data_IF_789198117887
#
_entry.id   IF_789198117887
#
_cell.length_a   1.000
_cell.length_b   1.000
_cell.length_c   1.000
_cell.angle_alpha   90.00
_cell.angle_beta   90.00
_cell.angle_gamma   90.00
#
_symmetry.space_group_name_H-M   'P 1'
#
loop_
_entity.id
_entity.type
_entity.pdbx_description
1 polymer ?
#
# COMPACT_ATOMS: atom_id res chain seq x y z
N UNK A 1 -7.01 28.00 43.25
CA UNK A 1 -5.86 27.76 42.50
C UNK A 1 -6.87 26.25 41.48
N UNK A 2 -7.40 27.08 40.10
CA UNK A 2 -7.97 25.96 39.32
C UNK A 2 -7.24 25.34 38.68
N UNK A 3 -7.22 23.78 38.68
CA UNK A 3 -6.78 22.81 37.94
C UNK A 3 -7.92 22.78 36.19
N UNK A 4 -8.28 23.16 35.43
CA UNK A 4 -8.88 23.50 34.49
C UNK A 4 -7.30 23.19 33.18
N UNK A 5 -6.52 21.61 33.41
CA UNK A 5 -5.41 20.83 32.83
C UNK A 5 -6.30 19.65 32.16
N UNK A 6 -7.65 19.59 31.27
CA UNK A 6 -7.93 18.79 31.18
C UNK A 6 -9.35 18.83 30.49
N UNK A 7 -9.30 19.67 29.30
CA UNK A 7 -9.92 20.01 27.70
C UNK A 7 -8.90 19.34 26.84
N UNK A 8 -9.12 17.96 26.28
CA UNK A 8 -8.07 17.96 25.10
C UNK A 8 -8.89 18.95 24.10
N UNK A 9 -7.99 19.66 24.04
CA UNK A 9 -8.05 21.12 23.36
C UNK A 9 -7.78 20.31 21.89
N UNK A 10 -8.58 20.41 20.76
CA UNK A 10 -8.72 20.46 19.57
C UNK A 10 -7.63 21.55 19.12
N UNK A 11 -6.33 20.86 19.25
CA UNK A 11 -5.13 22.14 18.28
C UNK A 11 -5.80 22.01 16.97
N UNK A 12 -5.67 23.44 17.27
CA UNK A 12 -6.32 23.76 15.52
C UNK A 12 -5.58 23.38 14.70
N UNK A 13 -6.13 22.60 13.44
CA UNK A 13 -5.22 22.16 12.06
C UNK A 13 -4.64 23.43 11.39
N UNK A 14 -3.40 23.60 11.62
CA UNK A 14 -2.33 24.23 11.29
C UNK A 14 -3.05 25.13 9.80
N UNK A 15 -2.93 26.45 9.35
CA UNK A 15 -3.68 26.42 8.07
C UNK A 15 -3.09 26.17 7.06
N UNK A 16 -2.04 25.42 7.08
CA UNK A 16 -0.99 24.98 5.41
C UNK A 16 -1.63 23.24 6.02
N UNK A 17 -1.82 22.86 6.79
CA UNK A 17 -2.32 21.24 6.87
C UNK A 17 -3.62 20.86 5.96
N UNK A 18 -2.91 20.13 4.40
CA UNK A 18 -3.49 19.66 3.44
C UNK A 18 -3.99 18.06 3.88
N UNK A 19 -5.47 17.90 3.75
CA UNK A 19 -6.27 16.82 3.93
C UNK A 19 -5.81 15.76 2.73
N UNK A 20 -5.39 14.97 3.68
CA UNK A 20 -5.33 13.53 2.48
C UNK A 20 -6.75 13.94 0.75
N UNK A 21 -7.70 13.94 1.25
CA UNK A 21 -9.04 13.62 -0.17
C UNK A 21 -8.75 15.32 -0.52
N UNK A 22 -7.37 16.09 -0.35
CA UNK A 22 -7.69 17.28 -1.00
C UNK A 22 -6.50 16.97 -2.23
N UNK A 23 -6.12 16.23 -2.35
CA UNK A 23 -5.00 15.60 -3.17
C UNK A 23 -6.14 14.64 -4.51
N UNK A 24 -6.97 14.44 -4.04
CA UNK A 24 -7.72 13.28 -4.74
C UNK A 24 -8.61 14.77 -5.98
N UNK A 25 -9.17 15.69 -4.85
CA UNK A 25 -10.04 16.76 -5.57
C UNK A 25 -9.29 17.65 -6.36
N UNK A 26 -7.78 18.33 -5.97
CA UNK A 26 -6.84 19.03 -6.92
C UNK A 26 -5.65 18.05 -7.04
N UNK A 27 -5.46 17.19 -8.01
CA UNK A 27 -3.87 16.25 -8.54
C UNK A 27 -2.62 17.27 -8.72
N UNK A 28 -3.18 18.21 -8.89
CA UNK A 28 -1.63 19.55 -9.01
C UNK A 28 -0.94 19.26 -7.63
N UNK A 29 -1.65 19.22 -6.51
CA UNK A 29 -1.34 19.86 -4.92
C UNK A 29 -1.00 18.88 -4.77
N UNK A 30 -0.71 17.14 -4.93
CA UNK A 30 -0.16 16.38 -4.19
C UNK A 30 2.02 16.22 -5.12
N UNK A 31 1.42 16.53 -6.62
CA UNK A 31 3.08 16.80 -7.08
C UNK A 31 3.49 18.11 -6.88
N UNK A 32 2.96 19.12 -6.25
CA UNK A 32 3.61 20.43 -5.78
C UNK A 32 4.16 19.75 -4.45
N UNK A 33 3.65 19.30 -3.63
CA UNK A 33 3.93 18.10 -2.09
C UNK A 33 5.23 17.45 -2.24
N UNK A 34 4.97 16.56 -3.40
CA UNK A 34 6.33 16.00 -3.98
C UNK A 34 7.64 16.29 -4.59
N UNK A 35 6.85 17.34 -5.46
CA UNK A 35 8.48 17.99 -5.15
C UNK A 35 9.28 18.89 -4.17
N UNK A 36 8.13 19.16 -3.14
CA UNK A 36 8.92 20.11 -2.08
C UNK A 36 9.83 19.06 -1.12
N UNK A 37 10.82 19.35 -1.00
CA UNK A 37 12.14 18.62 -0.08
C UNK A 37 12.13 19.12 1.01
N UNK A 38 11.44 19.96 1.79
CA UNK A 38 11.25 20.21 3.22
C UNK A 38 9.09 20.16 3.20
N UNK A 39 8.68 19.45 2.78
CA UNK A 39 7.38 18.81 2.95
C UNK A 39 6.77 18.19 4.34
N UNK A 40 5.99 18.81 5.09
CA UNK A 40 5.83 17.66 6.16
C UNK A 40 4.12 17.58 6.10
N UNK A 41 3.76 16.11 6.21
CA UNK A 41 4.47 15.01 6.17
C UNK A 41 5.56 14.81 4.78
N UNK A 42 6.25 13.90 4.69
CA UNK A 42 7.27 13.67 3.61
C UNK A 42 6.73 12.58 2.52
N UNK A 43 6.97 12.64 1.46
CA UNK A 43 6.53 11.68 0.63
C UNK A 43 6.59 10.39 1.24
N UNK A 44 7.55 9.65 1.66
CA UNK A 44 7.90 8.47 2.51
C UNK A 44 6.77 8.28 3.78
N UNK A 45 7.20 9.33 4.84
CA UNK A 45 5.55 9.05 5.67
C UNK A 45 4.11 9.63 4.71
N UNK A 46 4.07 10.32 4.03
CA UNK A 46 2.11 9.76 3.44
C UNK A 46 2.15 8.84 2.71
N UNK A 47 3.76 8.12 2.10
CA UNK A 47 3.09 6.65 1.63
C UNK A 47 2.54 5.75 2.65
N UNK A 48 3.64 5.50 3.87
CA UNK A 48 2.82 4.85 5.00
C UNK A 48 2.19 4.97 5.74
N UNK A 49 1.59 6.66 5.76
CA UNK A 49 0.10 6.47 6.66
C UNK A 49 -0.97 5.96 5.37
N UNK A 50 -0.76 6.38 3.66
CA UNK A 50 -1.39 5.57 3.52
C UNK A 50 -1.76 4.43 2.87
N UNK A 51 -0.62 3.88 2.85
CA UNK A 51 -0.63 2.43 3.76
C UNK A 51 -1.28 1.80 4.35
N UNK A 52 -0.90 2.37 5.67
CA UNK A 52 -1.52 1.66 7.52
C UNK A 52 -3.31 2.34 6.91
N UNK A 53 -3.69 3.41 6.41
CA UNK A 53 -4.76 3.40 6.59
C UNK A 53 -5.79 2.59 5.67
N UNK A 54 -5.03 2.51 4.54
CA UNK A 54 -5.82 1.47 3.93
C UNK A 54 -5.69 -0.12 4.20
N UNK A 55 -5.18 -0.22 5.06
CA UNK A 55 -4.99 -2.09 5.59
C UNK A 55 -6.19 -2.05 6.84
N UNK A 56 -6.79 -1.12 7.21
CA UNK A 56 -7.78 -1.12 7.64
C UNK A 56 -9.08 -1.78 7.58
N UNK A 57 -9.34 -2.72 6.41
CA UNK A 57 -10.22 -3.10 6.21
C UNK A 57 -10.64 -4.28 6.55
N UNK A 58 -12.21 -4.09 6.76
CA UNK A 58 -12.83 -5.38 7.28
C UNK A 58 -12.27 -6.60 6.15
N UNK A 59 -11.57 -7.78 6.59
CA UNK A 59 -11.87 -8.17 5.72
C UNK A 59 -13.16 -8.94 5.00
N UNK A 60 -14.16 -9.19 5.24
CA UNK A 60 -15.39 -9.86 5.57
C UNK A 60 -16.54 -8.70 5.08
N UNK A 61 -16.37 -7.50 3.54
CA UNK A 61 -17.13 -7.39 3.56
C UNK A 61 -18.15 -7.84 2.59
N UNK A 62 -19.29 -7.72 2.76
CA UNK A 62 -20.23 -8.31 1.70
C UNK A 62 -20.37 -7.48 0.36
N UNK A 63 -20.93 -8.00 -0.55
CA UNK A 63 -21.03 -7.33 -2.06
C UNK A 63 -22.33 -5.79 -1.67
N UNK A 64 -21.97 -4.86 -2.11
CA UNK A 64 -23.37 -3.77 -1.74
C UNK A 64 -24.11 -3.45 -3.18
N UNK A 65 -25.13 -3.51 -3.02
CA UNK A 65 -26.05 -3.17 -4.28
C UNK A 65 -26.30 -1.83 -4.30
N UNK A 66 -26.33 -1.51 -5.38
CA UNK A 66 -27.05 -0.57 -5.63
C UNK A 66 -28.09 0.19 -5.58
N UNK A 67 -28.71 -0.60 -5.37
CA UNK A 67 -30.45 -0.65 -4.89
C UNK A 67 -30.58 -0.43 -3.20
N UNK A 68 -29.62 -0.85 -2.81
CA UNK A 68 -29.71 -1.12 -1.32
C UNK A 68 -28.54 0.57 -0.93
N UNK A 69 -28.07 1.17 -2.09
CA UNK A 69 -27.93 2.84 -1.40
C UNK A 69 -28.42 3.58 -2.40
N UNK A 70 -29.44 3.61 -2.47
CA UNK A 70 -30.59 4.36 -2.61
C UNK A 70 -31.56 4.18 -1.80
N UNK A 71 -31.85 3.22 -0.79
CA UNK A 71 -32.48 3.17 0.38
C UNK A 71 -32.10 4.13 1.63
N UNK A 72 -32.75 4.88 2.07
CA UNK A 72 -32.24 5.57 3.27
C UNK A 72 -32.22 4.93 4.60
N UNK A 73 -33.41 4.27 4.64
CA UNK A 73 -33.25 3.12 5.72
C UNK A 73 -31.51 2.47 5.90
N UNK A 74 -31.04 2.22 5.03
CA UNK A 74 -29.69 1.56 5.04
C UNK A 74 -28.73 2.25 5.35
N UNK A 75 -28.35 2.73 6.10
CA UNK A 75 -27.49 3.89 6.07
C UNK A 75 -25.87 3.15 6.89
N UNK A 76 -26.06 1.72 7.18
CA UNK A 76 -24.78 1.17 7.48
C UNK A 76 -24.08 0.92 6.18
N UNK A 77 -24.73 -0.05 5.34
CA UNK A 77 -24.73 -0.31 4.28
C UNK A 77 -23.79 0.74 3.26
N UNK A 78 -24.18 2.18 3.17
CA UNK A 78 -23.81 3.65 2.98
C UNK A 78 -22.45 4.20 3.68
N UNK A 79 -22.47 3.64 4.90
CA UNK A 79 -21.20 3.84 5.83
C UNK A 79 -19.99 2.84 4.95
N UNK A 80 -20.40 1.57 4.90
CA UNK A 80 -19.78 0.23 4.38
C UNK A 80 -18.96 0.87 3.14
N UNK A 81 -19.77 1.47 1.93
CA UNK A 81 -19.41 1.86 0.30
C UNK A 81 -18.79 2.99 0.57
N UNK A 82 -19.29 3.86 1.66
CA UNK A 82 -18.01 4.97 1.55
C UNK A 82 -16.65 4.59 2.27
N UNK A 83 -16.48 3.82 3.00
CA UNK A 83 -15.13 3.20 3.53
C UNK A 83 -14.32 2.34 2.28
N UNK A 84 -15.07 1.41 1.93
CA UNK A 84 -14.53 0.88 0.44
C UNK A 84 -13.78 1.94 0.02
N UNK A 85 -14.58 2.80 -1.07
CA UNK A 85 -14.59 4.34 -1.73
C UNK A 85 -12.99 4.92 -1.13
N UNK A 86 -13.03 5.16 0.19
CA UNK A 86 -11.91 5.59 0.98
C UNK A 86 -10.70 5.04 0.92
N UNK A 87 -10.82 3.59 1.09
CA UNK A 87 -9.39 3.15 0.74
C UNK A 87 -8.89 2.99 -0.61
N UNK A 88 -10.09 2.59 -1.09
CA UNK A 88 -9.92 2.78 -2.98
C UNK A 88 -8.92 3.95 -3.62
N UNK A 89 -9.08 4.79 -2.97
CA UNK A 89 -8.42 6.16 -2.93
C UNK A 89 -7.29 6.31 -2.51
N UNK A 90 -7.19 6.20 -1.24
CA UNK A 90 -6.19 6.14 -0.45
C UNK A 90 -5.18 4.91 -1.27
N UNK A 91 -5.54 3.55 -1.60
CA UNK A 91 -4.42 3.44 -2.42
C UNK A 91 -3.75 3.53 -4.06
N UNK A 92 -4.70 4.56 -4.86
CA UNK A 92 -4.21 5.03 -5.42
C UNK A 92 -3.37 6.19 -5.00
N UNK A 93 -3.97 6.70 -4.58
CA UNK A 93 -2.67 7.98 -3.80
C UNK A 93 -1.34 7.19 -3.61
N UNK A 94 -1.62 5.83 -3.15
CA UNK A 94 -0.19 5.48 -2.22
C UNK A 94 0.81 5.36 -4.04
N UNK A 95 -0.31 4.92 -4.89
CA UNK A 95 0.98 4.71 -5.92
C UNK A 95 0.91 5.50 -6.87
N UNK A 96 0.17 6.64 -6.97
CA UNK A 96 0.92 8.27 -7.51
C UNK A 96 2.48 8.36 -6.56
N UNK A 97 2.34 8.04 -5.50
CA UNK A 97 3.69 8.60 -5.17
C UNK A 97 4.95 7.54 -4.88
N UNK A 98 4.59 6.49 -5.34
CA UNK A 98 5.44 5.54 -6.36
C UNK A 98 5.53 5.81 -7.00
N UNK A 99 4.52 6.05 -8.07
CA UNK A 99 5.21 6.63 -10.00
C UNK A 99 6.08 7.96 -9.92
N UNK A 100 5.85 8.83 -8.64
CA UNK A 100 6.81 9.90 -8.64
C UNK A 100 8.26 9.46 -8.18
N UNK A 101 8.50 8.29 -7.63
CA UNK A 101 9.85 7.92 -7.50
C UNK A 101 10.36 6.83 -8.67
N UNK A 102 9.58 6.97 -9.94
CA UNK A 102 9.97 5.86 -11.07
C UNK A 102 9.46 4.61 -10.95
N UNK A 103 9.12 4.19 -9.35
CA UNK A 103 8.65 2.56 -9.52
C UNK A 103 10.05 2.36 -8.49
N UNK A 104 11.08 2.94 -8.01
CA UNK A 104 12.50 2.43 -7.63
C UNK A 104 12.03 1.55 -6.59
N UNK A 105 12.34 0.57 -6.59
CA UNK A 105 12.22 -0.40 -6.02
C UNK A 105 13.52 -0.38 -4.53
N UNK A 106 14.61 0.37 -4.58
CA UNK A 106 16.02 0.07 -3.86
C UNK A 106 15.18 1.51 -2.61
N UNK A 107 14.56 2.56 -3.72
CA UNK A 107 14.12 3.34 -2.59
C UNK A 107 12.24 2.93 -2.12
N UNK A 108 11.54 2.17 -2.37
CA UNK A 108 10.66 1.39 -1.65
C UNK A 108 11.67 0.62 -0.36
N UNK A 109 12.03 -0.68 -0.86
CA UNK A 109 12.77 -1.21 0.24
C UNK A 109 13.31 -0.53 1.28
N UNK A 110 14.31 0.86 0.99
CA UNK A 110 14.78 1.53 1.84
C UNK A 110 14.00 2.41 3.01
N UNK A 111 13.04 3.00 2.14
CA UNK A 111 12.41 3.78 3.15
C UNK A 111 10.77 3.57 3.71
N UNK A 112 10.62 1.93 3.25
CA UNK A 112 9.04 1.79 3.74
C UNK A 112 9.35 0.03 4.20
N UNK A 113 8.11 0.04 5.34
CA UNK A 113 8.52 -1.37 5.90
C UNK A 113 8.38 -2.67 4.95
N UNK A 114 8.85 -3.63 5.15
CA UNK A 114 8.68 -5.04 4.22
C UNK A 114 6.92 -5.17 4.56
N UNK A 115 6.56 -5.29 5.40
CA UNK A 115 4.88 -5.32 5.66
C UNK A 115 4.08 -4.34 4.69
N UNK A 116 4.49 -3.42 4.75
CA UNK A 116 3.86 -2.42 3.99
C UNK A 116 3.96 -2.64 2.73
N UNK A 117 5.34 -3.30 1.97
CA UNK A 117 5.87 -3.61 0.82
C UNK A 117 5.07 -4.48 -0.26
N UNK A 118 4.75 -5.69 1.11
CA UNK A 118 4.28 -6.30 0.50
C UNK A 118 2.59 -5.66 0.19
N UNK A 119 1.71 -5.25 1.16
CA UNK A 119 0.36 -4.74 0.76
C UNK A 119 0.60 -4.35 -0.39
N UNK A 120 1.47 -3.12 -0.19
CA UNK A 120 1.31 -2.43 -1.32
C UNK A 120 1.50 -2.91 -2.75
N UNK A 121 2.21 -4.15 -3.00
CA UNK A 121 2.01 -4.99 -4.14
C UNK A 121 0.91 -5.53 -4.51
N UNK A 122 0.65 -6.12 -3.32
CA UNK A 122 -0.43 -7.17 -3.63
C UNK A 122 -1.68 -5.83 -4.27
N UNK A 123 -1.84 -4.78 -3.45
CA UNK A 123 -2.87 -3.57 -3.57
C UNK A 123 -2.59 -3.19 -5.26
N UNK A 124 -1.33 -3.08 -5.89
CA UNK A 124 -0.80 -3.04 -7.27
C UNK A 124 -1.41 -4.10 -8.24
N UNK A 125 -1.49 -5.29 -7.78
CA UNK A 125 -2.17 -6.49 -8.31
C UNK A 125 -3.55 -6.73 -8.20
N UNK A 126 -4.24 -6.29 -7.05
CA UNK A 126 -5.43 -6.05 -6.81
C UNK A 126 -5.99 -4.99 -8.01
N UNK A 127 -5.59 -3.89 -7.92
CA UNK A 127 -5.87 -2.85 -8.80
C UNK A 127 -5.88 -3.15 -10.05
N UNK A 128 -4.88 -3.71 -10.82
CA UNK A 128 -5.24 -4.35 -12.68
C UNK A 128 -5.48 -5.76 -12.76
N UNK A 129 -6.08 -6.67 -11.69
CA UNK A 129 -6.58 -7.76 -12.00
C UNK A 129 -7.47 -7.82 -13.10
N UNK A 130 -8.16 -7.11 -13.15
CA UNK A 130 -9.69 -6.91 -13.77
C UNK A 130 -10.78 -7.80 -13.88
N UNK A 131 -10.61 -8.72 -12.46
CA UNK A 131 -11.37 -9.81 -12.35
C UNK A 131 -10.54 -11.52 -12.64
N UNK A 132 -9.21 -11.10 -12.61
CA UNK A 132 -8.26 -12.46 -12.81
C UNK A 132 -7.44 -12.07 -10.96
N UNK A 133 -7.42 -13.26 -10.77
CA UNK A 133 -6.68 -13.22 -9.50
C UNK A 133 -5.22 -13.45 -9.38
N UNK A 134 -4.81 -12.24 -9.62
CA UNK A 134 -3.52 -12.20 -10.06
C UNK A 134 -2.57 -11.72 -8.56
N UNK A 135 -3.08 -11.92 -7.37
CA UNK A 135 -2.45 -11.72 -6.05
C UNK A 135 -1.63 -12.80 -5.72
N UNK A 136 -2.23 -14.22 -6.10
CA UNK A 136 -1.32 -15.00 -5.75
C UNK A 136 -0.51 -15.60 -6.94
N UNK A 137 1.01 -15.94 -6.48
CA UNK A 137 1.99 -16.65 -7.19
C UNK A 137 1.38 -17.54 -7.80
N UNK A 138 0.99 -18.57 -7.73
CA UNK A 138 0.34 -20.04 -8.17
C UNK A 138 -0.45 -19.69 -9.71
N UNK A 139 -1.11 -18.23 -9.03
CA UNK A 139 -2.45 -17.67 -10.49
C UNK A 139 -1.30 -17.68 -11.60
N UNK A 140 -0.06 -16.78 -11.54
CA UNK A 140 0.94 -16.56 -12.02
C UNK A 140 1.73 -17.46 -13.13
N UNK A 141 1.70 -18.60 -12.51
CA UNK A 141 2.51 -19.84 -13.13
C UNK A 141 1.26 -20.56 -14.33
N UNK A 142 -0.11 -20.59 -13.66
CA UNK A 142 -1.38 -20.69 -14.60
C UNK A 142 -1.55 -19.50 -15.56
N UNK A 143 -0.82 -18.86 -16.38
CA UNK A 143 -0.73 -17.89 -17.19
C UNK A 143 0.18 -18.86 -18.69
N UNK A 144 -0.76 -19.52 -18.81
CA UNK A 144 -0.38 -20.04 -20.54
C UNK A 144 0.19 -19.01 -21.78
N UNK A 145 -0.67 -17.91 -21.14
CA UNK A 145 -0.13 -17.01 -22.70
C UNK A 145 -0.17 -15.27 -22.40
N UNK A 146 0.92 -14.78 -21.72
CA UNK A 146 1.24 -13.67 -21.54
C UNK A 146 0.71 -12.59 -22.67
N UNK A 147 0.97 -13.30 -23.49
CA UNK A 147 0.38 -12.25 -24.47
C UNK A 147 -1.12 -11.36 -24.77
N UNK A 148 -1.80 -12.63 -24.14
CA UNK A 148 -3.16 -11.93 -23.90
C UNK A 148 -3.41 -10.66 -22.94
N UNK A 149 -2.57 -10.58 -22.10
CA UNK A 149 -2.40 -9.91 -20.67
C UNK A 149 -2.46 -8.53 -21.31
N UNK A 150 -2.63 -7.00 -20.86
CA UNK A 150 -2.94 -5.29 -21.20
C UNK A 150 -1.69 -5.70 -20.96
N UNK A 151 -0.71 -4.26 -21.45
CA UNK A 151 0.42 -3.45 -20.78
C UNK A 151 0.93 -3.27 -19.73
N UNK A 152 -0.10 -2.94 -18.67
CA UNK A 152 -0.39 -2.83 -17.57
C UNK A 152 -0.40 -4.04 -16.62
N UNK A 153 -1.19 -5.46 -16.95
CA UNK A 153 -0.93 -6.37 -16.18
C UNK A 153 0.11 -7.30 -16.08
N UNK A 154 1.33 -7.13 -17.58
CA UNK A 154 2.09 -7.57 -17.62
C UNK A 154 3.21 -6.52 -16.56
N UNK A 155 3.57 -5.03 -16.51
CA UNK A 155 4.25 -4.22 -15.66
C UNK A 155 3.87 -4.85 -14.49
N UNK A 156 2.50 -4.74 -13.97
CA UNK A 156 2.46 -5.47 -12.61
C UNK A 156 2.76 -6.36 -12.21
N UNK A 157 2.53 -7.06 -12.72
CA UNK A 157 3.35 -8.84 -12.82
C UNK A 157 4.86 -9.49 -12.69
N UNK A 158 5.91 -8.23 -13.77
CA UNK A 158 6.82 -7.63 -14.15
C UNK A 158 7.76 -7.40 -12.99
N UNK A 159 6.75 -6.25 -11.98
CA UNK A 159 7.55 -5.35 -10.79
C UNK A 159 7.07 -6.63 -9.43
N UNK A 160 6.30 -6.98 -9.65
CA UNK A 160 6.06 -7.99 -7.88
C UNK A 160 6.77 -9.18 -8.58
N UNK A 161 7.53 -9.50 -9.48
CA UNK A 161 8.56 -10.50 -9.74
C UNK A 161 9.79 -10.39 -9.38
N UNK A 162 9.97 -8.78 -9.65
CA UNK A 162 11.63 -8.39 -9.90
C UNK A 162 11.81 -7.19 -8.13
N UNK A 163 10.28 -7.36 -7.26
CA UNK A 163 10.23 -7.11 -6.07
C UNK A 163 10.80 -7.88 -5.60
N UNK A 164 10.46 -9.25 -5.52
CA UNK A 164 10.25 -10.66 -5.14
C UNK A 164 11.87 -10.72 -5.04
N UNK A 165 12.03 -10.93 -6.09
CA UNK A 165 13.79 -11.39 -6.31
C UNK A 165 14.57 -10.79 -5.22
N UNK A 166 14.42 -9.16 -5.46
CA UNK A 166 15.51 -7.95 -4.64
C UNK A 166 14.83 -8.00 -3.12
N UNK A 167 13.98 -8.39 -2.98
CA UNK A 167 13.77 -8.67 -1.43
C UNK A 167 14.55 -9.81 -0.89
N UNK A 168 14.48 -11.29 -1.73
CA UNK A 168 14.81 -12.82 -1.67
C UNK A 168 16.65 -11.91 -1.67
N UNK A 169 17.27 -11.43 -2.61
CA UNK A 169 18.45 -11.40 -2.35
C UNK A 169 18.99 -10.48 -1.71
N UNK A 170 18.35 -9.44 -1.01
CA UNK A 170 18.93 -8.15 0.44
C UNK A 170 18.51 -9.52 0.95
N UNK A 171 17.59 -10.27 1.76
CA UNK A 171 17.77 -10.65 3.01
C UNK A 171 18.45 -11.61 2.50
N UNK A 172 19.32 -12.66 1.66
CA UNK A 172 19.92 -13.68 1.45
C UNK A 172 21.75 -12.71 2.11
N UNK A 173 21.37 -12.18 1.67
CA UNK A 173 23.10 -11.39 1.24
C UNK A 173 23.26 -10.66 2.71
N UNK A 174 22.00 -10.41 3.61
CA UNK A 174 21.99 -9.46 4.96
C UNK A 174 22.30 -10.73 5.86
N UNK A 175 21.75 -11.96 5.72
CA UNK A 175 22.11 -13.07 6.53
C UNK A 175 23.67 -13.48 6.25
N UNK A 176 24.09 -13.68 5.26
CA UNK A 176 25.60 -14.09 5.15
C UNK A 176 26.62 -12.31 5.56
N UNK A 177 26.17 -11.65 5.93
CA UNK A 177 27.24 -10.59 7.17
C UNK A 177 26.45 -10.76 8.58
N UNK A 178 25.45 -11.56 9.15
CA UNK A 178 25.61 -11.96 10.00
C UNK A 178 26.01 -13.33 10.67
N UNK A 179 26.48 -13.46 9.42
CA UNK A 179 27.52 -14.66 9.72
C UNK A 179 28.85 -14.58 11.23
N UNK A 180 29.28 -12.96 11.24
CA UNK A 180 29.95 -12.32 11.99
C UNK A 180 29.42 -12.34 13.37
N UNK A 181 28.14 -12.06 13.59
CA UNK A 181 27.42 -11.80 14.85
C UNK A 181 25.81 -12.11 15.06
N UNK A 182 25.94 -13.09 16.08
CA UNK A 182 25.07 -13.70 17.27
C UNK A 182 23.47 -14.23 16.43
N UNK A 183 22.50 -14.94 16.79
CA UNK A 183 21.55 -15.05 16.21
C UNK A 183 20.58 -13.94 17.15
N UNK A 184 20.04 -13.68 16.21
CA UNK A 184 18.98 -12.52 16.11
C UNK A 184 17.74 -13.30 15.69
N UNK A 185 16.87 -13.43 16.29
CA UNK A 185 15.36 -13.58 16.51
C UNK A 185 14.88 -12.85 16.00
N UNK A 186 14.18 -13.02 14.62
CA UNK A 186 13.39 -11.52 13.83
C UNK A 186 12.15 -12.69 13.68
N UNK A 187 10.97 -11.76 13.46
CA UNK A 187 9.77 -12.24 13.27
C UNK A 187 9.15 -12.40 11.97
N UNK A 188 10.17 -12.13 11.53
CA UNK A 188 9.83 -12.13 9.93
C UNK A 188 10.39 -13.43 9.32
N UNK A 189 11.07 -14.09 9.72
CA UNK A 189 11.64 -15.54 8.95
C UNK A 189 10.45 -16.15 8.46
N UNK A 190 9.37 -16.08 9.19
CA UNK A 190 8.14 -17.01 8.59
C UNK A 190 7.87 -16.44 7.07
N UNK A 191 7.50 -14.80 6.89
CA UNK A 191 7.30 -14.46 5.95
C UNK A 191 8.23 -14.58 4.45
N UNK A 192 9.50 -14.68 4.95
CA UNK A 192 10.39 -14.56 4.54
C UNK A 192 11.00 -16.38 3.72
N UNK A 193 10.50 -17.17 4.76
CA UNK A 193 10.31 -18.75 4.09
C UNK A 193 9.54 -18.67 3.23
N UNK A 194 8.05 -18.26 3.19
CA UNK A 194 7.42 -17.92 2.29
C UNK A 194 7.36 -17.71 1.25
N UNK A 195 7.98 -16.33 0.83
CA UNK A 195 8.55 -15.90 -0.64
C UNK A 195 9.73 -16.67 -0.97
N UNK A 196 10.79 -16.93 -0.03
CA UNK A 196 11.79 -17.89 -0.44
C UNK A 196 11.26 -19.46 -1.41
N UNK A 197 10.47 -20.26 -0.77
CA UNK A 197 9.64 -21.15 -1.37
C UNK A 197 8.81 -21.20 -2.69
N UNK A 198 8.81 -19.81 -2.60
CA UNK A 198 7.89 -19.20 -3.77
C UNK A 198 8.64 -18.37 -4.70
N UNK A 199 9.91 -18.28 -4.69
CA UNK A 199 11.12 -18.29 -5.74
C UNK A 199 11.60 -19.51 -6.22
N UNK A 200 11.57 -20.47 -5.67
CA UNK A 200 11.77 -21.86 -6.31
C UNK A 200 11.05 -22.65 -7.06
N UNK A 201 9.90 -22.19 -7.55
CA UNK A 201 8.31 -22.21 -8.42
C UNK A 201 8.63 -21.23 -9.78
#
# INVERSE_FOLDING_TARGET
MDVDLLRPGMIPIAPNTKLWFEFLIDPSLLEEHLNNPHADPSATELLIKFLYSSMERPKDMPAIDIDDLMDNSKIDKKIEYRKRKKYECLKILAMKIVSFWEWDLNLLQTRVPISLQIIFVQDLLDLVSNGLNLIDFESHSTIEDLSQLNDEQLFAITLFHRWTLTVIISYTLSKKSTFTLGPVQDGNEDVLMKLEIQSEL
#
